data_IF_767904152379
#
_entry.id   IF_767904152379
#
_cell.length_a   1.000
_cell.length_b   1.000
_cell.length_c   1.000
_cell.angle_alpha   90.00
_cell.angle_beta   90.00
_cell.angle_gamma   90.00
#
_symmetry.space_group_name_H-M   'P 1'
#
loop_
_entity.id
_entity.type
_entity.pdbx_description
1 polymer ?
#
# COMPACT_ATOMS: atom_id res chain seq x y z
N UNK A 1 21.90 -18.41 -1.09
CA UNK A 1 21.91 -18.22 0.01
C UNK A 1 22.83 -16.97 0.22
N UNK A 2 22.70 -15.70 -0.04
CA UNK A 2 23.24 -14.86 0.33
C UNK A 2 22.83 -13.72 1.31
N UNK A 3 23.11 -13.70 2.54
CA UNK A 3 22.29 -13.23 4.08
C UNK A 3 22.10 -11.44 3.42
N UNK A 4 21.29 -11.02 3.58
CA UNK A 4 20.71 -9.66 3.59
C UNK A 4 22.08 -8.65 4.55
N UNK A 5 22.53 -7.95 4.42
CA UNK A 5 23.21 -7.05 5.36
C UNK A 5 22.57 -6.08 6.42
N UNK A 6 22.87 -6.30 7.63
CA UNK A 6 22.45 -6.26 9.04
C UNK A 6 22.12 -4.60 9.22
N UNK A 7 23.42 -4.00 8.59
CA UNK A 7 24.37 -3.35 8.51
C UNK A 7 24.06 -1.94 8.43
N UNK A 8 23.23 -1.44 7.73
CA UNK A 8 22.44 -0.04 6.95
C UNK A 8 21.71 0.61 8.36
N UNK A 9 21.13 -0.19 9.22
CA UNK A 9 20.47 0.51 10.22
C UNK A 9 21.12 0.81 12.03
N UNK A 10 22.70 0.11 11.77
CA UNK A 10 23.21 0.80 13.09
C UNK A 10 23.98 1.66 13.03
N UNK A 11 23.87 2.97 13.00
CA UNK A 11 24.32 3.60 14.19
C UNK A 11 24.08 5.05 14.37
N UNK A 12 22.83 4.98 15.12
CA UNK A 12 23.17 6.84 15.77
C UNK A 12 22.69 6.86 17.16
N UNK A 13 23.64 5.91 18.12
CA UNK A 13 23.20 6.16 19.46
C UNK A 13 24.16 7.37 20.03
N UNK A 14 22.78 8.64 19.92
CA UNK A 14 22.65 9.86 20.45
C UNK A 14 21.83 11.10 20.19
N UNK A 15 20.28 10.44 20.28
CA UNK A 15 18.99 11.55 20.08
C UNK A 15 18.10 10.96 21.38
N UNK A 16 17.66 12.16 21.78
CA UNK A 16 17.08 11.92 23.13
C UNK A 16 15.46 11.78 22.45
N UNK A 17 15.18 11.86 20.87
CA UNK A 17 13.94 11.88 20.42
C UNK A 17 13.45 10.63 19.93
N UNK A 18 12.19 10.73 20.47
CA UNK A 18 11.09 8.95 20.38
C UNK A 18 11.31 8.71 18.80
N UNK A 19 11.50 7.69 18.64
CA UNK A 19 11.61 6.89 17.30
C UNK A 19 10.33 7.79 16.30
N UNK A 20 10.45 8.08 15.46
CA UNK A 20 8.96 8.38 14.49
C UNK A 20 8.44 7.86 13.57
N UNK A 21 7.54 7.59 12.59
CA UNK A 21 7.08 6.61 11.96
C UNK A 21 7.90 5.87 10.91
N UNK A 22 8.95 7.01 10.30
CA UNK A 22 9.87 6.02 9.55
C UNK A 22 10.91 5.18 9.99
N UNK A 23 10.75 5.05 11.46
CA UNK A 23 11.78 4.11 12.09
C UNK A 23 11.12 2.99 12.70
N UNK A 24 11.11 1.41 11.74
CA UNK A 24 11.24 0.37 12.07
C UNK A 24 11.24 0.25 13.83
N UNK A 25 11.94 0.21 14.48
CA UNK A 25 11.22 0.10 15.83
C UNK A 25 10.21 0.84 16.97
N UNK A 26 9.96 1.85 16.12
CA UNK A 26 8.68 2.60 16.40
C UNK A 26 7.89 1.35 16.33
N UNK A 27 7.46 1.14 15.04
CA UNK A 27 6.29 -0.12 14.25
C UNK A 27 6.52 -1.31 15.49
N UNK A 28 7.44 -2.06 15.77
CA UNK A 28 7.78 -3.36 16.47
C UNK A 28 7.21 -2.85 18.12
N UNK A 29 7.42 -1.61 18.23
CA UNK A 29 7.05 -1.29 19.86
C UNK A 29 5.42 -1.29 19.97
N UNK A 30 4.71 -0.45 18.64
CA UNK A 30 3.86 -0.57 18.49
C UNK A 30 2.69 -1.55 18.44
N UNK A 31 2.73 -2.90 17.69
CA UNK A 31 2.36 -3.94 17.34
C UNK A 31 2.27 -4.57 18.71
N UNK A 32 3.56 -4.42 19.14
CA UNK A 32 3.92 -5.27 20.74
C UNK A 32 2.49 -4.62 21.72
N UNK A 33 2.72 -3.42 21.80
CA UNK A 33 2.31 -2.52 22.37
C UNK A 33 0.30 -2.51 22.31
N UNK A 34 -0.10 -2.94 21.25
CA UNK A 34 -1.50 -2.78 20.78
C UNK A 34 -1.96 -4.58 20.68
N UNK A 35 -0.98 -5.90 21.48
CA UNK A 35 -1.21 -7.08 21.03
C UNK A 35 -1.22 -7.46 19.61
N UNK A 36 -0.73 -6.67 18.83
CA UNK A 36 -1.21 -6.70 16.97
C UNK A 36 -2.92 -6.81 16.82
N UNK A 37 -3.49 -6.07 17.59
CA UNK A 37 -4.88 -5.64 17.51
C UNK A 37 -5.11 -5.66 15.88
N UNK A 38 -6.18 -5.43 14.97
CA UNK A 38 -6.34 -4.97 13.87
C UNK A 38 -6.49 -3.84 14.02
N UNK A 39 -5.59 -3.08 13.35
CA UNK A 39 -6.00 -1.31 12.97
C UNK A 39 -5.36 -1.07 11.42
N UNK A 40 -6.46 -0.11 10.81
CA UNK A 40 -6.85 0.40 9.73
C UNK A 40 -6.56 1.89 9.70
N UNK A 41 -4.87 2.05 9.10
CA UNK A 41 -4.36 3.61 8.81
C UNK A 41 -5.46 4.10 7.84
N UNK A 42 -6.16 5.16 8.20
CA UNK A 42 -6.54 5.83 7.11
C UNK A 42 -8.21 5.45 6.32
N UNK A 43 -8.21 3.98 5.62
CA UNK A 43 -9.44 3.63 5.18
C UNK A 43 -9.34 2.48 5.64
N UNK A 44 -10.48 1.77 5.84
CA UNK A 44 -10.69 0.50 6.06
C UNK A 44 -11.61 -0.23 4.73
N UNK A 45 -11.19 -1.55 4.60
CA UNK A 45 -12.02 -2.58 3.16
C UNK A 45 -13.34 -1.47 2.81
N UNK A 46 -14.47 -1.40 3.53
CA UNK A 46 -15.68 -1.05 3.36
C UNK A 46 -15.37 0.27 2.10
N UNK A 47 -14.03 1.95 2.22
CA UNK A 47 -14.32 2.45 1.68
C UNK A 47 -13.31 2.06 0.10
N UNK A 48 -12.51 1.15 0.20
CA UNK A 48 -11.96 0.74 -0.79
C UNK A 48 -12.57 -0.29 -1.54
N UNK A 49 -13.23 -0.85 -1.11
CA UNK A 49 -13.96 -2.10 -1.67
C UNK A 49 -14.65 -1.37 -3.27
N UNK A 50 -15.52 -0.46 -3.31
CA UNK A 50 -16.06 -0.50 -4.42
C UNK A 50 -14.94 -0.05 -5.53
N UNK A 51 -13.85 0.62 -5.16
CA UNK A 51 -12.75 1.17 -6.45
C UNK A 51 -12.06 -0.26 -7.11
N UNK A 52 -12.01 -1.38 -5.71
CA UNK A 52 -10.85 -2.34 -5.89
C UNK A 52 -11.76 -3.57 -6.62
N UNK A 53 -13.18 -3.71 -6.25
CA UNK A 53 -14.03 -4.48 -6.98
C UNK A 53 -14.27 -4.50 -8.52
N UNK A 54 -13.85 -3.71 -8.61
CA UNK A 54 -14.23 -3.13 -10.49
C UNK A 54 -13.10 -3.50 -11.12
N UNK A 55 -11.74 -3.73 -10.40
CA UNK A 55 -10.34 -4.52 -11.30
C UNK A 55 -9.80 -5.57 -10.29
N UNK A 56 -10.57 -6.01 -9.61
CA UNK A 56 -10.15 -7.73 -9.58
C UNK A 56 -11.18 -8.32 -9.50
N UNK A 57 -10.92 -9.69 -9.36
CA UNK A 57 -11.20 -11.17 -9.73
C UNK A 57 -10.71 -12.51 -8.97
N UNK A 58 -11.76 -13.51 -8.83
CA UNK A 58 -11.25 -14.87 -8.12
C UNK A 58 -9.97 -15.21 -8.46
N UNK A 59 -9.32 -14.90 -9.56
CA UNK A 59 -8.40 -15.37 -10.31
C UNK A 59 -6.68 -14.11 -9.76
N UNK A 60 -7.06 -12.76 -9.17
CA UNK A 60 -6.19 -11.64 -9.10
C UNK A 60 -5.42 -12.32 -8.14
N UNK A 61 -3.98 -12.05 -8.22
CA UNK A 61 -2.69 -11.82 -7.53
C UNK A 61 -2.30 -10.93 -7.12
N UNK A 62 -2.83 -10.44 -5.53
CA UNK A 62 -2.23 -9.02 -4.73
C UNK A 62 -1.17 -8.85 -4.19
N UNK A 63 -0.97 -8.06 -4.04
CA UNK A 63 0.66 -7.74 -2.91
C UNK A 63 0.01 -6.37 -2.23
N UNK A 64 0.30 -6.75 -0.95
CA UNK A 64 -0.12 -5.41 -0.04
C UNK A 64 1.54 -5.21 0.48
N UNK A 65 1.94 -4.19 0.68
CA UNK A 65 2.65 -3.69 0.69
C UNK A 65 2.42 -2.69 2.65
N UNK A 66 3.65 -3.14 3.27
CA UNK A 66 3.21 -2.36 4.65
C UNK A 66 2.03 -3.08 5.20
N UNK A 67 1.81 -4.29 5.38
CA UNK A 67 0.43 -4.57 5.29
C UNK A 67 0.23 -4.13 7.34
N UNK A 68 0.79 -4.03 8.25
CA UNK A 68 0.49 -4.12 8.91
C UNK A 68 -0.56 -4.85 9.71
N UNK A 69 -1.70 -4.36 10.72
CA UNK A 69 -2.66 -5.53 10.96
C UNK A 69 -3.87 -5.21 10.32
N UNK A 70 -3.86 -4.64 9.07
CA UNK A 70 -5.17 -4.27 8.35
C UNK A 70 -5.44 -5.37 7.85
N UNK A 71 -6.88 -5.05 8.09
CA UNK A 71 -8.26 -6.09 7.65
C UNK A 71 -8.30 -6.44 6.16
N UNK A 72 -8.22 -5.22 5.32
CA UNK A 72 -8.19 -5.62 4.23
C UNK A 72 -7.57 -6.60 3.27
N UNK A 73 -6.77 -7.32 3.59
CA UNK A 73 -6.71 -8.48 2.92
C UNK A 73 -7.31 -9.26 3.14
N UNK A 74 -7.78 -9.46 4.60
CA UNK A 74 -8.73 -10.97 4.76
C UNK A 74 -10.12 -10.43 4.18
N UNK A 75 -10.15 -9.16 4.17
CA UNK A 75 -11.99 -8.84 4.09
C UNK A 75 -11.39 -9.02 2.03
N UNK A 76 -10.65 -8.53 1.66
CA UNK A 76 -10.66 -8.94 0.24
C UNK A 76 -10.35 -10.16 -0.37
N UNK A 77 -10.02 -11.23 0.13
CA UNK A 77 -9.80 -12.34 -0.05
C UNK A 77 -11.65 -12.74 0.47
N UNK A 78 -12.09 -12.74 1.59
CA UNK A 78 -13.58 -13.54 2.08
C UNK A 78 -14.71 -13.05 0.82
N UNK A 79 -14.13 -11.96 -0.21
CA UNK A 79 -15.22 -11.35 -0.95
C UNK A 79 -14.86 -11.76 -2.83
N UNK A 80 -13.89 -13.05 -2.42
CA UNK A 80 -13.63 -13.53 -3.74
C UNK A 80 -13.07 -12.62 -4.37
N UNK A 81 -11.91 -12.23 -4.13
CA UNK A 81 -11.51 -10.77 -4.92
C UNK A 81 -9.90 -10.50 -5.13
N UNK A 82 -9.59 -12.04 -4.74
CA UNK A 82 -8.59 -12.46 -5.43
C UNK A 82 -8.50 -14.50 -5.09
N UNK A 83 -7.08 -14.66 -6.00
CA UNK A 83 -7.06 -16.21 -5.74
C UNK A 83 -6.21 -16.07 -4.81
N UNK A 84 -4.79 -14.79 -4.70
CA UNK A 84 -3.97 -14.78 -3.65
C UNK A 84 -3.51 -13.36 -3.17
N UNK A 85 -3.29 -13.68 -2.04
CA UNK A 85 -2.73 -12.10 -1.54
C UNK A 85 -1.64 -12.51 -0.92
N UNK A 86 -0.14 -11.67 -0.80
CA UNK A 86 1.29 -11.29 -0.39
C UNK A 86 1.12 -10.80 -0.09
N UNK A 87 1.20 -10.33 1.72
CA UNK A 87 1.12 -9.09 2.40
C UNK A 87 2.58 -9.19 3.11
N UNK A 88 3.33 -8.11 3.18
CA UNK A 88 4.84 -7.15 3.26
C UNK A 88 4.98 -6.77 4.59
N UNK A 89 5.82 -6.61 4.92
CA UNK A 89 5.76 -6.02 6.78
C UNK A 89 7.41 -6.03 7.20
N UNK A 90 8.32 -5.11 7.48
CA UNK A 90 9.72 -5.30 7.95
C UNK A 90 9.67 -5.88 9.02
N UNK A 91 8.59 -5.73 10.09
CA UNK A 91 8.19 -6.04 11.22
C UNK A 91 8.25 -7.82 11.33
N UNK A 92 9.28 -8.52 11.92
CA UNK A 92 8.84 -9.95 11.82
C UNK A 92 8.62 -11.14 12.99
N UNK A 93 8.11 -10.00 14.06
CA UNK A 93 7.76 -10.25 15.23
C UNK A 93 6.17 -10.11 14.80
N UNK A 94 5.53 -9.32 13.71
CA UNK A 94 4.14 -9.02 13.18
C UNK A 94 3.86 -9.60 12.35
N UNK A 95 4.37 -10.21 11.42
CA UNK A 95 4.26 -11.45 10.45
C UNK A 95 4.36 -12.75 10.69
N UNK A 96 5.51 -13.25 12.12
CA UNK A 96 5.00 -14.04 12.40
C UNK A 96 3.81 -14.22 13.54
N UNK A 97 2.78 -12.97 14.05
CA UNK A 97 1.79 -13.30 14.42
C UNK A 97 0.72 -13.58 13.62
N UNK A 98 1.11 -12.75 12.40
CA UNK A 98 -0.17 -12.56 11.14
C UNK A 98 -0.34 -14.09 10.29
N UNK A 99 1.15 -14.72 10.60
CA UNK A 99 0.70 -16.32 10.20
C UNK A 99 0.86 -17.28 10.92
N UNK A 100 0.62 -16.85 12.38
CA UNK A 100 -0.35 -18.33 12.93
C UNK A 100 -1.77 -17.93 13.48
N UNK A 101 -2.14 -16.80 13.20
CA UNK A 101 -3.43 -15.72 13.18
C UNK A 101 -4.01 -16.70 11.70
N UNK A 102 -3.34 -16.80 10.75
CA UNK A 102 -4.01 -17.05 8.89
C UNK A 102 -3.62 -18.33 8.74
N UNK A 103 -3.01 -18.89 9.88
CA UNK A 103 -2.08 -20.19 9.13
C UNK A 103 -3.28 -21.32 8.62
N UNK A 104 -4.81 -21.06 8.39
CA UNK A 104 -5.47 -22.11 7.77
C UNK A 104 -6.02 -21.11 6.57
N UNK A 105 -5.31 -20.39 6.10
CA UNK A 105 -5.87 -19.23 5.14
C UNK A 105 -4.78 -19.52 3.70
N UNK A 106 -4.40 -20.88 3.19
CA UNK A 106 -3.35 -20.90 2.21
C UNK A 106 -3.13 -20.22 1.30
N UNK A 107 -4.70 -19.37 1.13
CA UNK A 107 -4.27 -18.25 -0.05
C UNK A 107 -3.45 -16.74 0.46
N UNK A 108 -3.41 -16.80 1.93
CA UNK A 108 -3.13 -15.44 2.36
C UNK A 108 -1.36 -16.03 2.65
N UNK A 109 -0.53 -15.34 2.02
CA UNK A 109 1.07 -14.92 2.35
C UNK A 109 1.65 -14.13 2.87
N UNK A 110 2.73 -14.21 4.18
CA UNK A 110 3.35 -13.10 4.97
C UNK A 110 4.22 -13.42 4.65
N UNK A 111 4.98 -12.03 4.33
CA UNK A 111 6.50 -12.36 4.18
C UNK A 111 6.86 -11.07 5.28
N UNK A 112 8.37 -11.22 5.98
CA UNK A 112 9.47 -10.37 6.45
C UNK A 112 9.73 -9.55 5.21
N UNK A 113 9.63 -8.29 5.09
CA UNK A 113 10.61 -7.79 3.35
C UNK A 113 10.42 -6.54 4.16
N UNK A 114 11.55 -5.35 3.47
CA UNK A 114 12.04 -4.50 3.22
C UNK A 114 11.13 -4.16 1.80
N UNK A 115 10.28 -2.67 2.18
CA UNK A 115 9.85 -2.89 0.58
C UNK A 115 10.38 -2.17 -0.78
N UNK A 116 11.53 -1.39 -0.05
CA UNK A 116 12.74 -1.29 -1.18
C UNK A 116 13.69 -2.13 -2.05
N UNK A 117 13.28 -3.52 -1.32
CA UNK A 117 14.44 -4.51 -1.89
C UNK A 117 13.23 -5.52 -1.78
N UNK A 118 12.18 -5.51 -3.01
CA UNK A 118 11.20 -6.69 -2.98
C UNK A 118 12.18 -7.83 -3.51
N UNK A 119 12.02 -9.37 -3.70
CA UNK A 119 12.64 -10.55 -4.34
C UNK A 119 12.59 -9.87 -5.77
N UNK A 120 13.69 -10.59 -6.53
CA UNK A 120 13.32 -9.88 -7.92
C UNK A 120 12.76 -11.05 -8.42
N UNK A 121 12.67 -12.31 -8.31
CA UNK A 121 11.47 -13.34 -9.04
C UNK A 121 10.20 -13.03 -8.90
N UNK A 122 9.56 -11.68 -8.19
CA UNK A 122 8.28 -10.86 -7.96
C UNK A 122 7.88 -10.00 -9.29
N UNK A 123 8.94 -10.28 -9.85
CA UNK A 123 8.97 -8.94 -10.81
C UNK A 123 7.77 -9.78 -11.88
N UNK A 124 7.06 -8.44 -13.07
CA UNK A 124 5.74 -9.03 -13.14
C UNK A 124 4.65 -10.15 -12.68
N UNK A 125 4.17 -9.96 -11.40
CA UNK A 125 3.75 -11.01 -10.77
C UNK A 125 2.32 -10.82 -10.36
N UNK A 126 2.37 -9.41 -9.96
CA UNK A 126 1.27 -8.81 -9.20
C UNK A 126 0.19 -8.32 -10.22
N UNK A 127 -1.38 -8.33 -10.36
CA UNK A 127 -2.12 -7.65 -10.82
C UNK A 127 -2.94 -6.48 -10.13
N UNK A 128 -2.62 -6.67 -8.58
CA UNK A 128 -2.44 -5.14 -8.18
C UNK A 128 -1.48 -5.24 -6.85
N UNK A 129 -0.95 -3.67 -6.46
CA UNK A 129 -0.21 -3.97 -5.80
C UNK A 129 -0.85 -2.57 -4.77
N UNK A 130 -0.97 -3.16 -3.70
CA UNK A 130 -1.23 -2.18 -2.48
C UNK A 130 -0.48 -1.16 -1.76
N UNK A 131 -0.82 -0.35 -1.45
CA UNK A 131 0.34 0.73 -0.01
C UNK A 131 -0.99 1.40 0.33
N UNK A 132 -0.97 1.02 2.20
CA UNK A 132 -2.00 1.97 2.90
C UNK A 132 -0.90 2.36 3.74
N UNK A 133 -0.56 4.10 3.50
CA UNK A 133 0.21 4.74 4.46
C UNK A 133 1.53 4.68 4.22
N UNK A 134 2.03 3.43 3.74
CA UNK A 134 3.36 3.23 3.73
C UNK A 134 4.36 4.34 3.68
N UNK A 135 3.91 4.35 2.15
CA UNK A 135 5.11 5.89 1.29
C UNK A 135 4.77 7.24 2.15
N UNK A 136 3.21 6.80 3.24
CA UNK A 136 3.88 8.39 4.05
C UNK A 136 4.83 8.42 5.45
N UNK A 137 4.74 7.19 5.65
CA UNK A 137 5.92 6.00 7.05
C UNK A 137 7.17 6.88 6.44
N UNK A 138 7.55 6.12 5.41
CA UNK A 138 8.86 6.16 4.42
C UNK A 138 8.83 7.40 4.19
N UNK A 139 8.32 7.99 3.79
CA UNK A 139 8.59 10.07 3.69
C UNK A 139 8.91 10.88 4.57
N UNK A 140 8.54 10.10 6.03
CA UNK A 140 8.90 11.44 7.00
C UNK A 140 10.06 10.81 7.89
N UNK A 141 11.45 9.64 7.08
CA UNK A 141 12.20 9.57 7.48
C UNK A 141 13.20 10.38 7.12
N UNK A 142 14.64 10.43 7.26
CA UNK A 142 15.41 11.46 7.15
C UNK A 142 16.14 11.91 5.53
N UNK A 143 15.94 10.56 4.93
CA UNK A 143 16.34 10.71 3.28
C UNK A 143 14.45 10.10 2.39
N UNK A 144 13.69 10.76 3.12
CA UNK A 144 12.17 10.87 2.93
C UNK A 144 11.73 9.98 1.10
N UNK A 145 12.18 11.36 0.77
CA UNK A 145 12.32 11.03 -0.81
C UNK A 145 12.69 9.88 -1.29
N UNK A 146 14.20 10.20 -1.26
CA UNK A 146 14.91 9.11 -2.17
C UNK A 146 14.35 7.98 -1.44
N UNK A 147 14.18 7.46 -0.23
CA UNK A 147 13.63 6.31 0.47
C UNK A 147 12.43 6.26 -0.40
N UNK A 148 11.48 6.31 -0.27
CA UNK A 148 10.03 6.91 -1.28
C UNK A 148 10.17 6.36 -2.48
N UNK A 149 11.67 7.22 -3.23
CA UNK A 149 11.33 6.55 -4.55
C UNK A 149 11.67 5.07 -5.06
N UNK A 150 12.75 4.66 -3.52
CA UNK A 150 13.15 3.32 -4.38
C UNK A 150 12.61 2.21 -3.55
N UNK A 151 10.91 2.43 -2.45
CA UNK A 151 9.95 1.98 -2.49
C UNK A 151 9.34 1.54 -3.46
N UNK A 152 8.52 2.32 -4.02
CA UNK A 152 8.05 2.64 -5.25
C UNK A 152 8.36 2.16 -6.45
N UNK A 153 9.95 2.00 -6.90
CA UNK A 153 10.18 1.18 -7.94
C UNK A 153 10.03 0.15 -7.61
N UNK A 154 10.48 -0.84 -6.47
CA UNK A 154 10.81 -1.82 -5.98
C UNK A 154 9.03 -2.44 -6.19
N UNK A 155 8.38 -2.10 -6.03
CA UNK A 155 6.50 -1.80 -6.09
C UNK A 155 6.32 -1.86 -7.25
N UNK A 156 6.76 -0.88 -8.31
CA UNK A 156 6.04 -0.92 -9.10
C UNK A 156 6.65 -1.71 -10.22
N UNK A 157 8.05 -2.53 -10.15
CA UNK A 157 8.67 -3.65 -10.19
C UNK A 157 8.34 -4.73 -10.51
N UNK A 158 7.05 -5.11 -9.41
CA UNK A 158 6.61 -6.66 -8.95
C UNK A 158 5.35 -6.60 -10.03
N UNK A 159 4.78 -5.50 -10.31
CA UNK A 159 3.49 -5.25 -11.81
C UNK A 159 3.62 -5.89 -12.55
N UNK A 160 2.35 -6.60 -12.65
CA UNK A 160 1.95 -6.94 -14.43
C UNK A 160 2.03 -5.69 -15.01
N UNK A 161 2.39 -5.91 -16.53
CA UNK A 161 2.25 -5.18 -17.45
C UNK A 161 1.22 -4.26 -17.30
N UNK A 162 -0.10 -5.47 -17.42
CA UNK A 162 -1.87 -4.93 -17.13
C UNK A 162 -1.78 -4.45 -15.14
N UNK A 163 -1.00 -4.62 -14.63
CA UNK A 163 -1.51 -4.55 -13.55
C UNK A 163 -1.51 -3.16 -12.69
N UNK A 164 -2.06 -3.11 -11.98
CA UNK A 164 -2.61 -1.39 -11.35
C UNK A 164 -2.04 -1.08 -10.05
N UNK A 165 -1.18 -0.06 -9.80
CA UNK A 165 -0.90 0.56 -8.31
C UNK A 165 -1.84 1.27 -7.70
N UNK A 166 -2.07 1.12 -6.12
CA UNK A 166 -2.91 1.73 -5.71
C UNK A 166 -1.94 2.46 -4.33
N UNK A 167 -1.55 3.63 -3.77
CA UNK A 167 -1.29 4.26 -2.98
C UNK A 167 -2.38 4.96 -2.06
N UNK A 168 -2.89 4.51 -0.66
CA UNK A 168 -4.06 5.10 -0.06
C UNK A 168 -3.01 6.12 1.05
N UNK A 169 -3.26 7.73 0.97
CA UNK A 169 -2.18 8.60 1.68
C UNK A 169 -3.25 9.46 2.30
N UNK A 170 -2.74 10.20 3.19
CA UNK A 170 -2.70 11.75 3.51
C UNK A 170 -1.91 12.45 3.06
N UNK A 171 -1.07 12.25 2.37
CA UNK A 171 -0.47 13.42 1.88
C UNK A 171 -1.13 14.04 0.67
N UNK A 172 -1.24 14.89 0.39
CA UNK A 172 -2.25 16.23 -0.43
C UNK A 172 -1.66 15.42 -2.50
N UNK A 173 -2.19 15.99 -3.24
CA UNK A 173 -1.46 16.18 -4.78
C UNK A 173 -0.43 16.55 -5.13
N UNK A 174 -0.44 17.72 -4.60
CA UNK A 174 0.58 18.70 -4.31
C UNK A 174 2.31 17.91 -4.26
N UNK A 175 2.20 16.74 -2.82
CA UNK A 175 2.89 16.03 -2.53
C UNK A 175 3.39 15.07 -2.88
N UNK A 176 2.18 14.00 -3.20
CA UNK A 176 2.14 12.70 -3.34
C UNK A 176 2.74 12.37 -5.13
N UNK A 177 1.93 13.53 -5.88
CA UNK A 177 1.86 13.39 -7.69
C UNK A 177 3.24 13.76 -8.06
N UNK A 178 3.91 14.07 -7.71
CA UNK A 178 5.47 14.41 -8.14
C UNK A 178 6.56 13.39 -7.74
N UNK A 179 6.15 12.83 -6.71
CA UNK A 179 6.84 11.09 -6.53
C UNK A 179 6.17 10.56 -7.36
N UNK A 180 4.90 10.00 -7.39
CA UNK A 180 4.43 9.18 -8.61
C UNK A 180 5.13 8.93 -9.80
N UNK A 181 4.66 10.50 -9.69
CA UNK A 181 5.12 11.04 -11.83
C UNK A 181 6.75 10.61 -11.90
N UNK A 182 8.08 11.06 -11.02
CA UNK A 182 9.22 10.60 -11.53
C UNK A 182 9.10 8.99 -11.37
N UNK A 183 8.74 8.29 -10.74
CA UNK A 183 8.67 6.76 -10.98
C UNK A 183 7.82 6.04 -11.81
N UNK A 184 6.92 6.93 -12.33
CA UNK A 184 5.88 6.17 -13.37
C UNK A 184 6.14 6.82 -14.42
N UNK A 185 6.84 6.13 -15.28
CA UNK A 185 7.29 7.16 -16.54
C UNK A 185 6.81 5.76 -17.80
N UNK A 186 6.41 4.87 -17.68
CA UNK A 186 5.40 4.07 -18.80
C UNK A 186 4.72 5.04 -18.75
N UNK A 187 4.72 5.46 -20.47
CA UNK A 187 3.18 5.92 -21.38
C UNK A 187 2.04 5.70 -20.99
N UNK A 188 2.05 4.07 -20.90
CA UNK A 188 0.84 3.73 -20.45
C UNK A 188 0.03 4.09 -19.60
N UNK A 189 0.76 4.58 -19.23
CA UNK A 189 0.82 4.02 -17.39
C UNK A 189 -0.21 5.55 -17.01
N UNK A 190 -1.49 5.72 -16.62
CA UNK A 190 -2.55 6.97 -16.20
C UNK A 190 -2.26 6.87 -14.78
N UNK A 191 -1.59 8.05 -13.92
CA UNK A 191 -1.83 8.54 -12.42
C UNK A 191 -3.14 9.10 -12.23
N UNK A 192 -4.60 8.89 -11.63
CA UNK A 192 -5.33 9.19 -11.07
C UNK A 192 -5.19 9.50 -9.39
N UNK A 193 -6.25 10.51 -9.28
CA UNK A 193 -6.43 10.48 -7.24
C UNK A 193 -7.83 10.79 -7.30
N UNK A 194 -8.21 9.79 -6.09
CA UNK A 194 -9.52 9.91 -5.62
C UNK A 194 -9.20 10.74 -4.51
N UNK A 195 -10.17 11.33 -4.10
CA UNK A 195 -10.44 11.82 -2.30
C UNK A 195 -11.76 10.77 -1.96
N UNK A 196 -11.34 10.65 -0.50
CA UNK A 196 -12.29 10.12 -0.12
C UNK A 196 -12.61 10.92 1.42
N UNK A 197 -13.63 11.23 2.18
CA UNK A 197 -14.11 11.73 3.35
C UNK A 197 -12.91 11.12 4.61
N UNK A 198 -12.69 11.66 5.68
CA UNK A 198 -12.22 10.64 6.48
C UNK A 198 -12.97 9.71 7.09
N UNK A 199 -12.97 8.62 7.59
CA UNK A 199 -14.02 8.58 8.44
C UNK A 199 -14.03 8.60 9.98
N UNK A 200 -15.17 9.45 10.32
CA UNK A 200 -15.23 9.89 11.82
C UNK A 200 -15.32 8.20 12.35
N UNK A 201 -14.51 8.63 13.45
CA UNK A 201 -14.42 7.68 14.60
C UNK A 201 -16.05 7.79 15.13
N UNK A 202 -16.27 6.32 15.26
CA UNK A 202 -17.71 6.04 16.04
C UNK A 202 -18.08 6.50 17.40
N UNK A 203 -19.49 6.90 17.89
CA UNK A 203 -18.93 7.58 19.14
C UNK A 203 -18.85 6.07 20.33
N UNK A 204 -17.89 6.66 21.15
CA UNK A 204 -17.38 5.79 22.25
C UNK A 204 -18.76 5.09 22.38
N UNK A 205 -18.72 3.63 22.89
CA UNK A 205 -20.25 2.65 23.14
C UNK A 205 -20.19 3.25 24.71
N UNK A 206 -21.40 3.69 24.85
CA UNK A 206 -21.58 3.99 26.46
C UNK A 206 -21.55 2.96 27.60
N UNK A 207 -21.66 1.35 26.81
CA UNK A 207 -21.53 0.28 27.78
C UNK A 207 -19.85 -0.43 27.72
N UNK A 208 -18.70 0.66 27.16
CA UNK A 208 -17.63 0.28 27.23
C UNK A 208 -16.83 0.66 28.43
N UNK A 209 -17.02 -0.62 29.25
CA UNK A 209 -16.32 -0.58 30.85
C UNK A 209 -14.81 0.27 30.95
N UNK A 210 -14.97 1.13 31.76
CA UNK A 210 -13.30 1.75 31.49
C UNK A 210 -12.35 1.29 32.59
N UNK A 211 -11.49 0.55 31.26
CA UNK A 211 -10.20 -0.05 31.71
C UNK A 211 -8.95 1.16 32.34
N UNK A 212 -8.91 0.98 33.11
CA UNK A 212 -7.63 1.81 33.58
C UNK A 212 -6.53 2.49 32.24
N UNK A 213 -6.36 3.63 31.66
CA UNK A 213 -5.78 4.18 30.42
C UNK A 213 -4.26 3.91 31.13
N UNK A 214 -3.50 2.88 30.37
CA UNK A 214 -2.48 2.98 29.79
C UNK A 214 -1.90 4.13 29.16
N UNK A 215 -1.19 5.03 29.98
CA UNK A 215 -0.15 6.40 29.63
C UNK A 215 0.89 5.50 28.97
N UNK A 216 0.89 6.31 27.41
CA UNK A 216 2.02 5.73 26.62
C UNK A 216 2.50 5.66 25.08
N UNK A 217 0.61 5.81 24.75
CA UNK A 217 0.50 5.94 23.16
C UNK A 217 0.36 7.66 22.94
N UNK A 218 0.63 8.24 21.73
CA UNK A 218 0.04 9.48 21.58
C UNK A 218 -1.63 9.05 21.20
N UNK A 219 -2.06 10.36 21.65
CA UNK A 219 -3.39 10.02 21.46
C UNK A 219 -3.38 10.54 20.15
N UNK A 220 -4.79 9.85 19.39
CA UNK A 220 -5.37 10.67 18.31
C UNK A 220 -5.73 11.83 18.03
N UNK A 221 -6.41 11.96 19.60
CA UNK A 221 -6.77 13.50 19.80
C UNK A 221 -5.99 14.94 19.84
N UNK A 222 -4.73 14.31 20.32
CA UNK A 222 -3.77 15.59 20.32
C UNK A 222 -3.55 15.77 18.28
N UNK A 223 -4.12 15.79 18.05
CA UNK A 223 -4.41 16.48 16.46
C UNK A 223 -5.92 17.48 17.27
N UNK A 224 -5.68 18.55 18.03
CA UNK A 224 -6.40 19.26 18.36
C UNK A 224 -7.47 19.62 16.91
N UNK A 225 -8.50 19.40 17.35
CA UNK A 225 -10.03 19.89 16.24
C UNK A 225 -9.78 21.54 16.03
N UNK A 226 -8.70 22.28 15.46
CA UNK A 226 -9.46 23.74 14.89
C UNK A 226 -9.93 22.73 14.03
N UNK A 227 -11.62 23.38 13.81
CA UNK A 227 -12.08 23.28 12.47
C UNK A 227 -11.88 23.17 11.20
N UNK A 228 -11.04 21.89 10.61
CA UNK A 228 -10.67 22.07 9.25
C UNK A 228 -11.44 21.81 7.97
N UNK A 229 -11.42 22.58 7.51
CA UNK A 229 -12.49 23.25 6.08
C UNK A 229 -12.72 22.03 5.93
N UNK A 230 -14.21 21.75 4.92
CA UNK A 230 -14.73 20.36 4.40
C UNK A 230 -13.55 19.81 3.66
N UNK A 231 -12.49 20.79 2.80
CA UNK A 231 -11.60 20.29 1.57
C UNK A 231 -10.50 19.92 2.76
N UNK A 232 -9.91 19.76 3.78
CA UNK A 232 -8.68 19.08 4.42
C UNK A 232 -9.27 18.01 5.15
N UNK A 233 -10.50 17.86 5.33
CA UNK A 233 -10.96 16.03 5.79
C UNK A 233 -11.15 14.74 4.87
N UNK A 234 -9.99 14.90 3.95
CA UNK A 234 -9.87 13.91 3.03
C UNK A 234 -8.70 12.97 3.10
N UNK A 235 -8.97 11.45 2.89
CA UNK A 235 -7.79 10.91 2.30
C UNK A 235 -7.60 10.98 0.91
N UNK A 236 -6.60 10.35 0.31
CA UNK A 236 -6.23 10.08 -0.91
C UNK A 236 -6.37 9.11 -1.65
N UNK A 237 -6.71 8.55 -2.11
CA UNK A 237 -6.12 7.53 -3.42
C UNK A 237 -5.83 7.60 -4.89
N UNK A 238 -4.38 7.35 -4.67
CA UNK A 238 -4.02 7.41 -5.94
C UNK A 238 -3.69 6.02 -6.68
N UNK A 239 -4.48 5.87 -7.82
CA UNK A 239 -4.46 5.17 -8.75
C UNK A 239 -3.26 4.99 -9.91
N UNK A 240 -2.34 3.92 -10.28
CA UNK A 240 -1.75 4.59 -11.45
C UNK A 240 -2.19 2.91 -12.11
N UNK A 241 -2.75 3.41 -13.38
CA UNK A 241 -3.20 2.29 -14.00
C UNK A 241 -2.74 2.32 -15.53
N UNK A 242 -2.54 0.83 -16.33
CA UNK A 242 -2.25 0.99 -17.71
C UNK A 242 -3.30 1.18 -18.48
N UNK A 243 -3.47 1.82 -19.28
CA UNK A 243 -4.35 2.30 -20.63
C UNK A 243 -4.87 1.33 -21.09
N UNK A 244 -5.92 0.58 -21.37
CA UNK A 244 -6.41 -0.48 -22.47
C UNK A 244 -5.56 0.40 -23.76
N UNK A 245 -4.69 -1.03 -24.70
CA UNK A 245 -4.49 -0.43 -25.90
C UNK A 245 -5.64 -0.06 -26.77
N UNK A 246 -5.44 0.80 -27.79
CA UNK A 246 -6.32 0.74 -28.65
C UNK A 246 -6.46 -0.19 -29.40
N UNK A 247 -7.59 -0.94 -29.80
CA UNK A 247 -7.36 -2.12 -30.85
C UNK A 247 -6.98 -1.59 -32.02
N UNK A 248 -5.82 -2.37 -32.37
CA UNK A 248 -5.37 -2.48 -33.48
C UNK A 248 -6.24 -1.83 -34.58
N UNK A 249 -5.93 -1.02 -35.50
CA UNK A 249 -6.70 -0.35 -36.87
C UNK A 249 -7.06 -2.33 -37.52
N UNK A 250 -8.01 -2.26 -38.02
CA UNK A 250 -7.87 -3.76 -39.13
C UNK A 250 -6.92 -3.39 -40.43
N UNK A 251 -6.29 -5.01 -40.45
CA UNK A 251 -5.61 -5.18 -41.59
C UNK A 251 -6.11 -4.02 -42.77
N UNK A 252 -4.80 -3.49 -43.22
CA UNK A 252 -5.83 -2.84 -45.09
C UNK A 252 -5.83 -3.70 -46.12
N UNK A 253 -7.08 -3.49 -46.88
CA UNK A 253 -7.00 -4.42 -47.64
C UNK A 253 -5.85 -4.42 -48.68
N UNK A 254 -5.36 -5.35 -49.05
CA UNK A 254 -4.46 -5.37 -49.84
C UNK A 254 -4.32 -4.73 -51.07
N UNK A 255 -3.82 -3.89 -51.72
CA UNK A 255 -3.43 -3.65 -53.06
C UNK A 255 -3.98 -4.75 -54.24
N UNK A 256 -5.04 -4.58 -54.66
CA UNK A 256 -5.17 -5.44 -56.00
C UNK A 256 -4.46 -4.91 -56.97
N UNK A 257 -3.47 -5.81 -57.42
CA UNK A 257 -2.40 -5.72 -58.18
C UNK A 257 -3.11 -6.00 -59.68
N UNK A 258 -3.55 -5.05 -60.41
CA UNK A 258 -3.93 -5.22 -61.77
C UNK A 258 -3.21 -5.71 -62.61
N UNK A 259 -3.31 -6.75 -63.23
CA UNK A 259 -2.12 -7.00 -64.28
C UNK A 259 -2.16 -6.12 -65.52
N UNK A 260 -1.01 -5.85 -66.22
CA UNK A 260 -0.76 -5.34 -67.26
C UNK A 260 -1.61 -5.45 -68.54
N UNK A 261 -2.68 -4.78 -68.69
CA UNK A 261 -3.33 -5.15 -70.25
C UNK A 261 -2.44 -5.76 -71.59
N UNK A 262 -2.36 -6.47 -72.23
CA UNK A 262 -1.91 -7.01 -73.54
C UNK A 262 -2.04 -5.83 -74.36
#
# INVERSE_FOLDING_TARGET
>A
MAGVDAGRFETDTKSSSKPGHAHAVYWSKRYQEKAFEPFDWYLKWEHLKELLSSWLSSESVVLIAGCGTSLVAEQMLSEGLASKITCVDQCAELIASLREKYKDKAAMEFEVADASNLPQDWSDRFDLVLDKALLDTVVAGRQGWASAEGVLQSLMATLKSSGRYVCVSHARPAQRLPLLSAVVQDKRREISCHQVARPLDPPPDPKAKTGKAAKGAPDPSSMQAAATDQKDNVYHIYCCECQAEAPEPPPQPAEETTPPEE
#
